data_IF_735460644275
#
_entry.id   IF_735460644275
#
_cell.length_a   1.000
_cell.length_b   1.000
_cell.length_c   1.000
_cell.angle_alpha   90.00
_cell.angle_beta   90.00
_cell.angle_gamma   90.00
#
_symmetry.space_group_name_H-M   'P 1'
#
loop_
_entity.id
_entity.type
_entity.pdbx_description
1 polymer ?
#
# COMPACT_ATOMS: atom_id res chain seq x y z
N UNK A 1 -0.36 0.68 4.95
CA UNK A 1 1.09 -0.50 5.29
C UNK A 1 1.14 -1.23 5.15
N UNK A 2 2.14 -1.64 4.56
CA UNK A 2 2.23 -2.76 3.45
C UNK A 2 1.60 -4.26 4.18
N UNK A 3 1.44 -4.82 3.63
CA UNK A 3 0.76 -6.23 4.47
C UNK A 3 1.59 -7.48 4.62
N UNK A 4 3.07 -7.54 3.84
CA UNK A 4 4.27 -8.19 4.14
C UNK A 4 4.92 -7.59 5.30
N UNK A 5 5.62 -6.52 5.04
CA UNK A 5 6.74 -5.82 6.06
C UNK A 5 5.73 -5.38 6.91
N UNK A 6 4.62 -4.72 7.26
CA UNK A 6 4.00 -3.85 8.26
C UNK A 6 4.82 -2.75 8.27
N UNK A 7 5.52 -2.50 7.45
CA UNK A 7 6.64 -0.71 7.04
C UNK A 7 5.30 0.02 6.59
N UNK A 8 5.68 1.63 6.62
CA UNK A 8 4.84 2.39 5.86
C UNK A 8 5.38 1.85 4.37
N UNK A 9 4.45 2.13 3.15
CA UNK A 9 4.67 1.90 2.17
C UNK A 9 5.26 2.98 1.53
N UNK A 10 7.14 2.99 0.91
CA UNK A 10 7.23 3.98 0.44
C UNK A 10 6.49 4.31 -1.36
N UNK A 11 6.91 2.80 -2.01
CA UNK A 11 6.55 2.92 -3.54
C UNK A 11 5.21 2.34 -3.41
N UNK A 12 3.67 2.84 -3.48
CA UNK A 12 2.21 2.01 -3.32
C UNK A 12 2.58 1.71 -5.10
N UNK A 13 2.12 0.02 -5.30
CA UNK A 13 1.96 -0.43 -6.44
C UNK A 13 0.85 -1.49 -5.81
N UNK A 14 -0.11 -1.96 -7.11
CA UNK A 14 -0.73 -3.06 -7.49
C UNK A 14 -0.96 -3.80 -8.35
N UNK A 15 -1.50 -4.30 -8.87
CA UNK A 15 -1.44 -5.50 -10.10
C UNK A 15 -3.01 -4.79 -10.88
N UNK A 16 -2.33 -4.38 -11.91
CA UNK A 16 -3.46 -3.70 -13.16
C UNK A 16 -5.01 -4.84 -12.97
N UNK A 17 -5.07 -5.94 -12.89
CA UNK A 17 -6.10 -6.75 -12.58
C UNK A 17 -6.72 -7.11 -11.37
N UNK A 18 -6.02 -6.43 -9.96
CA UNK A 18 -6.76 -6.76 -8.55
C UNK A 18 -7.68 -6.05 -8.28
N UNK A 19 -9.18 -6.96 -8.04
CA UNK A 19 -10.00 -6.43 -7.47
C UNK A 19 -9.96 -5.59 -5.84
N UNK A 20 -8.73 -5.83 -5.08
CA UNK A 20 -8.42 -5.28 -3.75
C UNK A 20 -8.53 -3.70 -3.97
N UNK A 21 -8.82 -2.89 -3.41
CA UNK A 21 -8.12 -1.17 -3.23
C UNK A 21 -6.72 -1.32 -2.86
N UNK A 22 -6.21 -1.97 -1.97
CA UNK A 22 -4.68 -1.72 -0.82
C UNK A 22 -3.77 -1.78 -2.28
N UNK A 23 -2.56 -1.14 -1.85
CA UNK A 23 -1.22 -1.31 -2.17
C UNK A 23 -0.04 -2.14 -1.04
N UNK A 24 0.73 -2.76 -2.36
CA UNK A 24 1.92 -2.75 -1.59
C UNK A 24 3.00 -2.22 -1.86
N UNK A 25 4.49 -2.42 -1.21
CA UNK A 25 5.76 -1.79 -1.62
C UNK A 25 6.04 -2.42 -3.03
N UNK A 26 6.09 -1.91 -3.92
CA UNK A 26 7.18 -2.15 -5.22
C UNK A 26 8.04 -2.65 -4.98
N UNK A 27 9.11 -2.19 -4.08
CA UNK A 27 10.49 -2.74 -3.77
C UNK A 27 10.41 -3.32 -3.17
N UNK A 28 9.67 -3.42 -2.09
CA UNK A 28 9.41 -4.80 -1.01
C UNK A 28 9.03 -6.09 -2.06
N UNK A 29 8.39 -6.05 -2.87
CA UNK A 29 7.51 -7.08 -3.87
C UNK A 29 8.85 -7.47 -5.36
N UNK A 30 9.43 -6.62 -5.57
CA UNK A 30 10.57 -6.96 -6.39
C UNK A 30 11.43 -7.94 -5.97
N UNK A 31 12.59 -7.37 -4.74
CA UNK A 31 13.47 -8.01 -4.23
C UNK A 31 12.70 -9.22 -3.73
N UNK A 32 11.59 -9.53 -3.27
CA UNK A 32 10.90 -10.38 -3.09
C UNK A 32 10.93 -12.06 -4.41
N UNK A 33 10.65 -11.32 -5.30
CA UNK A 33 10.37 -11.49 -6.84
C UNK A 33 11.80 -12.43 -7.22
N UNK A 34 12.71 -11.06 -7.26
CA UNK A 34 13.66 -11.88 -7.55
C UNK A 34 14.72 -13.19 -6.63
N UNK A 35 14.17 -13.48 -5.35
CA UNK A 35 14.76 -14.46 -5.25
C UNK A 35 13.94 -16.11 -4.59
N UNK A 36 12.55 -15.75 -5.21
CA UNK A 36 11.44 -16.89 -5.32
C UNK A 36 10.98 -16.75 -6.42
N UNK A 37 10.67 -15.73 -7.41
CA UNK A 37 9.95 -15.93 -8.70
C UNK A 37 8.75 -16.08 -8.71
N UNK A 38 8.02 -16.18 -7.27
CA UNK A 38 6.36 -16.18 -7.22
C UNK A 38 5.93 -15.30 -8.45
N UNK A 39 5.95 -14.50 -8.47
CA UNK A 39 5.12 -13.31 -9.00
C UNK A 39 4.02 -13.15 -8.99
N UNK A 40 3.60 -13.27 -8.11
CA UNK A 40 1.81 -13.28 -7.01
C UNK A 40 1.85 -12.02 -6.30
N UNK A 41 0.65 -11.60 -6.57
CA UNK A 41 0.44 -10.20 -5.76
C UNK A 41 0.03 -10.97 -4.45
N UNK A 42 1.12 -9.98 -3.67
CA UNK A 42 1.51 -10.50 -2.08
C UNK A 42 -0.59 -10.32 -1.66
N UNK A 43 -1.53 -9.44 -1.68
CA UNK A 43 -2.55 -9.33 -1.43
C UNK A 43 -3.75 -10.86 -1.45
N UNK A 44 -3.94 -10.83 -2.86
CA UNK A 44 -4.96 -11.05 -3.60
C UNK A 44 -4.63 -12.86 -3.74
N UNK A 45 -3.32 -12.94 -4.15
CA UNK A 45 -2.57 -14.20 -4.20
C UNK A 45 -2.82 -14.20 -6.18
N UNK A 46 -3.43 -13.45 -6.65
CA UNK A 46 -3.15 -13.74 -8.05
C UNK A 46 -2.09 -13.48 -8.93
N UNK A 47 -1.95 -13.78 -10.10
CA UNK A 47 -1.13 -14.08 -10.98
C UNK A 47 -0.67 -12.20 -11.19
N UNK A 48 0.94 -11.73 -10.87
CA UNK A 48 0.81 -10.53 -11.15
C UNK A 48 2.78 -11.08 -11.97
N UNK A 49 2.19 -10.74 -13.52
CA UNK A 49 3.44 -10.42 -14.02
C UNK A 49 4.10 -9.16 -14.23
N UNK A 50 5.18 -8.61 -14.42
CA UNK A 50 5.77 -7.52 -14.25
C UNK A 50 5.10 -6.72 -15.44
N UNK A 51 4.17 -6.77 -16.67
CA UNK A 51 3.70 -6.16 -17.18
C UNK A 51 2.42 -5.61 -16.71
N UNK A 52 1.86 -6.33 -15.83
CA UNK A 52 1.09 -6.25 -15.04
C UNK A 52 0.66 -5.26 -13.79
N UNK A 53 2.01 -4.92 -13.32
CA UNK A 53 2.54 -4.30 -11.96
C UNK A 53 2.33 -2.63 -12.21
N UNK A 54 1.58 -2.14 -11.91
CA UNK A 54 1.54 -0.89 -11.80
C UNK A 54 1.84 0.12 -10.67
N UNK A 55 2.17 1.74 -10.54
CA UNK A 55 2.33 2.83 -9.04
C UNK A 55 0.99 2.80 -9.38
N UNK A 56 1.02 2.81 -7.82
CA UNK A 56 -0.78 3.66 -7.67
C UNK A 56 -0.43 5.18 -7.49
N UNK A 57 -0.83 6.51 -8.30
CA UNK A 57 -0.71 7.33 -8.26
C UNK A 57 -1.47 7.92 -6.67
N UNK A 58 -3.04 7.53 -6.91
CA UNK A 58 -3.57 8.40 -5.71
C UNK A 58 -2.83 7.57 -4.47
N UNK A 59 -2.77 6.63 -4.31
CA UNK A 59 -1.95 6.35 -2.93
C UNK A 59 -0.73 6.73 -2.97
N UNK A 60 -0.45 7.13 -3.65
CA UNK A 60 1.42 7.67 -3.51
C UNK A 60 1.28 8.89 -3.49
N UNK A 61 0.57 10.20 -3.71
CA UNK A 61 -0.30 11.38 -3.45
C UNK A 61 -0.66 11.27 -1.49
N UNK A 62 -1.52 10.38 -1.29
CA UNK A 62 -2.05 9.71 0.00
C UNK A 62 -0.97 9.74 1.10
N UNK A 63 0.44 8.98 0.68
CA UNK A 63 1.19 8.78 1.34
C UNK A 63 1.94 9.57 1.49
N UNK A 64 2.23 10.86 0.67
CA UNK A 64 3.28 11.55 0.79
C UNK A 64 2.73 12.98 1.87
N UNK A 65 1.45 13.04 1.58
CA UNK A 65 0.70 14.10 2.05
C UNK A 65 0.17 14.22 3.69
N UNK A 66 -0.16 12.29 3.83
CA UNK A 66 -0.23 11.63 5.40
C UNK A 66 0.91 12.33 6.38
N UNK A 67 0.45 12.13 7.95
CA UNK A 67 1.49 11.95 8.62
C UNK A 67 1.79 11.50 8.76
N UNK A 68 3.66 11.54 9.15
CA UNK A 68 4.19 9.70 9.43
C UNK A 68 3.90 9.25 10.16
N UNK A 69 2.88 9.33 11.27
CA UNK A 69 2.24 8.66 12.37
C UNK A 69 1.01 8.27 12.22
N UNK A 70 0.71 8.78 11.36
CA UNK A 70 -1.05 8.39 10.88
C UNK A 70 -0.81 6.60 10.27
N UNK A 71 -1.43 5.73 10.52
CA UNK A 71 -0.94 4.04 10.59
C UNK A 71 -2.37 3.96 9.25
N UNK A 72 -3.52 4.44 9.11
CA UNK A 72 -4.80 4.46 8.42
C UNK A 72 -5.23 6.06 7.75
N UNK A 73 -5.69 5.57 6.80
CA UNK A 73 -6.59 6.83 6.19
C UNK A 73 -8.10 6.12 5.84
N UNK A 74 -9.31 7.39 6.25
CA UNK A 74 -10.73 7.17 6.10
C UNK A 74 -10.62 7.81 4.20
N UNK A 75 -11.18 6.85 3.57
CA UNK A 75 -11.21 7.41 1.88
C UNK A 75 -13.27 7.46 1.53
N UNK A 76 -13.45 8.86 1.62
CA UNK A 76 -15.02 9.14 1.38
C UNK A 76 -15.34 8.56 -0.24
N UNK A 77 -16.65 8.49 -0.79
CA UNK A 77 -16.79 8.66 -2.38
C UNK A 77 -16.76 9.51 -2.84
N UNK A 78 -16.49 10.77 -2.47
CA UNK A 78 -15.47 11.36 -3.43
C UNK A 78 -14.39 11.91 -3.73
N UNK A 79 -13.09 10.81 -3.02
CA UNK A 79 -12.23 10.17 -3.29
C UNK A 79 -11.49 11.54 -2.33
N UNK A 80 -11.83 12.30 -1.37
CA UNK A 80 -11.56 12.85 -0.60
C UNK A 80 -10.93 11.87 0.82
N UNK A 81 -9.83 12.25 1.25
CA UNK A 81 -9.34 11.36 2.40
C UNK A 81 -8.95 12.40 3.95
N UNK A 82 -9.18 11.84 4.94
CA UNK A 82 -8.37 12.06 5.80
C UNK A 82 -7.33 11.30 6.62
N UNK A 83 -6.24 11.17 7.57
CA UNK A 83 -5.39 10.81 8.16
C UNK A 83 -6.30 9.98 9.69
N UNK A 84 -6.08 9.05 9.75
CA UNK A 84 -6.25 8.88 11.26
C UNK A 84 -5.48 8.65 12.55
N UNK A 85 -4.83 9.53 12.54
CA UNK A 85 -3.98 9.33 14.11
C UNK A 85 -5.00 9.64 15.53
N UNK A 86 -3.96 8.28 15.70
CA UNK A 86 -4.58 8.00 17.04
C UNK A 86 -4.42 9.16 18.23
N UNK A 87 -5.40 9.52 18.91
CA UNK A 87 -5.16 10.64 20.16
C UNK A 87 -4.07 9.84 21.29
N UNK A 88 -3.32 10.32 21.20
CA UNK A 88 -2.28 9.92 22.47
C UNK A 88 -2.82 10.52 23.88
N UNK A 89 -3.47 9.24 24.41
CA UNK A 89 -4.48 9.99 25.73
C UNK A 89 -3.17 10.20 26.79
N UNK A 90 -3.23 10.96 27.36
CA UNK A 90 -2.41 11.56 28.14
C UNK A 90 -2.96 10.96 29.03
N UNK A 91 -1.62 10.10 29.75
CA UNK A 91 -2.14 8.78 31.04
C UNK A 91 -2.55 9.92 32.78
N UNK A 92 -3.55 9.35 32.69
CA UNK A 92 -4.27 9.74 34.31
C UNK A 92 -2.87 9.00 35.48
#
# INVERSE_FOLDING_TARGET
MDAQSRARIDLPGRGRFCSHIDCFDVSEWLKRNERSLSLKCPICQMDLPFTDLVIDEYFFNILKLSPTDATSVIISNDASWVPVVEERKEGG
#
